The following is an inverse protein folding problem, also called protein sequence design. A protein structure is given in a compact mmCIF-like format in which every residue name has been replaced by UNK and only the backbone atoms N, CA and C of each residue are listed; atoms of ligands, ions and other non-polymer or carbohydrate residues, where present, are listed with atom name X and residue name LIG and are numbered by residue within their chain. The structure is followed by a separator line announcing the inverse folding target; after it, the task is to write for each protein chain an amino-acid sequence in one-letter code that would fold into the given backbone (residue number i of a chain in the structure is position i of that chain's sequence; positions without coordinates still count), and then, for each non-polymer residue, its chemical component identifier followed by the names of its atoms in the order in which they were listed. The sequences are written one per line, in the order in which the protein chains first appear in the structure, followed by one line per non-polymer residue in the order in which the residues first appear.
data_IF_577573592181
#
_entry.id   IF_577573592181
#
_cell.length_a   1.000
_cell.length_b   1.000
_cell.length_c   1.000
_cell.angle_alpha   90.00
_cell.angle_beta   90.00
_cell.angle_gamma   90.00
#
_symmetry.space_group_name_H-M   'P 1'
#
loop_
_entity.id
_entity.type
_entity.pdbx_description
1 polymer ?
#
# COMPACT_ATOMS: atom_id res chain seq x y z
N UNK A 1 15.65 -16.29 3.53
CA UNK A 1 14.69 -17.67 3.45
C UNK A 1 13.40 -16.91 3.74
N UNK A 2 12.63 -17.19 3.23
CA UNK A 2 10.81 -16.93 4.04
C UNK A 2 10.69 -17.94 4.61
N UNK A 3 9.52 -17.34 5.71
CA UNK A 3 9.17 -18.31 6.58
C UNK A 3 7.72 -18.35 6.09
N UNK A 4 7.04 -19.13 7.61
CA UNK A 4 5.43 -18.79 7.05
C UNK A 4 4.50 -17.86 7.31
N UNK A 5 5.63 -16.78 7.86
CA UNK A 5 5.13 -15.54 8.37
C UNK A 5 5.36 -14.43 7.35
N UNK A 6 6.09 -14.98 6.47
CA UNK A 6 6.86 -13.90 5.07
C UNK A 6 5.57 -14.07 4.36
N UNK A 7 5.14 -15.65 4.14
CA UNK A 7 4.39 -15.60 2.94
C UNK A 7 2.90 -15.46 3.37
N UNK A 8 2.66 -15.48 4.95
CA UNK A 8 1.29 -14.71 4.96
C UNK A 8 1.08 -13.58 5.15
N UNK A 9 2.29 -12.57 5.13
CA UNK A 9 1.90 -11.09 5.36
C UNK A 9 2.16 -10.77 3.35
N UNK A 10 2.95 -11.74 2.49
CA UNK A 10 2.87 -11.56 1.11
C UNK A 10 1.17 -11.87 0.76
N UNK A 11 0.81 -12.94 1.12
CA UNK A 11 -0.38 -13.54 0.83
C UNK A 11 -1.60 -12.01 1.34
N UNK A 12 -1.43 -11.26 2.48
CA UNK A 12 -2.37 -10.60 2.54
C UNK A 12 -2.34 -9.02 1.70
N UNK A 13 -0.90 -8.43 1.55
CA UNK A 13 -0.63 -8.15 0.68
C UNK A 13 -0.85 -7.64 -0.56
N UNK A 14 -1.19 -8.85 -1.43
CA UNK A 14 -1.97 -9.80 -2.44
C UNK A 14 -3.45 -8.70 -1.74
N UNK A 15 -4.04 -9.26 -1.13
CA UNK A 15 -5.18 -9.04 -1.11
C UNK A 15 -5.92 -7.59 -0.64
N UNK A 16 -4.87 -6.75 -0.01
CA UNK A 16 -4.16 -5.52 0.20
C UNK A 16 -5.01 -4.76 -1.41
N UNK A 17 -3.99 -5.48 -2.06
CA UNK A 17 -3.83 -4.81 -3.55
C UNK A 17 -5.45 -4.94 -4.16
N UNK A 18 -6.12 -5.71 -3.95
CA UNK A 18 -7.15 -5.79 -4.76
C UNK A 18 -7.95 -4.74 -4.63
N UNK A 19 -7.92 -3.89 -3.20
CA UNK A 19 -8.14 -2.85 -3.36
C UNK A 19 -8.30 -1.15 -3.84
N UNK A 20 -7.13 -1.51 -4.36
CA UNK A 20 -7.06 -0.43 -5.34
C UNK A 20 -7.68 -0.38 -6.43
N UNK A 21 -8.34 1.03 -7.23
CA UNK A 21 -8.94 1.31 -8.15
C UNK A 21 -8.22 1.25 -9.67
N UNK A 22 -7.06 1.33 -9.10
CA UNK A 22 -5.98 1.17 -10.61
C UNK A 22 -6.00 0.78 -11.58
N UNK A 23 -7.11 0.48 -12.86
CA UNK A 23 -7.26 -0.50 -13.59
C UNK A 23 -6.04 -0.93 -14.53
N UNK A 24 -4.94 -0.10 -14.20
CA UNK A 24 -3.71 -1.22 -15.23
C UNK A 24 -2.68 -1.52 -13.90
N UNK A 25 -2.88 -1.23 -12.69
CA UNK A 25 -1.38 -2.12 -11.74
C UNK A 25 -2.33 -1.68 -10.49
N UNK A 26 -2.10 -3.18 -9.61
CA UNK A 26 -2.75 -2.68 -8.20
C UNK A 26 -1.38 -3.36 -7.67
N UNK A 27 -0.88 -2.45 -6.13
CA UNK A 27 0.01 -2.89 -5.55
C UNK A 27 -0.57 -2.99 -3.91
N UNK A 28 -0.19 -3.63 -3.27
CA UNK A 28 -0.54 -3.50 -1.60
C UNK A 28 0.76 -3.73 -0.86
N UNK A 29 0.78 -2.89 0.40
CA UNK A 29 1.63 -2.85 1.47
C UNK A 29 1.29 -3.27 2.40
N UNK A 30 1.61 -4.16 3.30
CA UNK A 30 1.59 -4.24 4.29
C UNK A 30 3.03 -3.86 5.62
N UNK A 31 2.74 -3.39 6.61
CA UNK A 31 3.64 -2.70 7.17
C UNK A 31 3.58 -3.88 8.97
N UNK A 32 4.68 -4.34 9.24
CA UNK A 32 4.90 -5.51 10.15
C UNK A 32 5.61 -4.79 11.26
N UNK A 33 5.66 -5.15 12.45
CA UNK A 33 6.66 -5.17 13.23
C UNK A 33 7.01 -6.03 13.93
N UNK A 34 8.44 -5.93 15.26
CA UNK A 34 9.51 -6.88 15.42
C UNK A 34 8.57 -8.32 15.83
N UNK A 35 7.55 -7.85 16.63
CA UNK A 35 6.73 -9.05 16.92
C UNK A 35 5.07 -9.68 16.36
N UNK A 36 5.23 -9.41 14.92
CA UNK A 36 4.55 -9.83 13.79
C UNK A 36 3.58 -9.13 13.81
N UNK A 37 3.73 -7.61 14.55
CA UNK A 37 1.53 -7.18 14.73
C UNK A 37 2.02 -6.27 13.48
N UNK A 38 1.14 -6.21 12.74
CA UNK A 38 0.55 -5.39 11.36
C UNK A 38 0.35 -4.22 12.07
N UNK A 39 0.97 -3.24 12.03
CA UNK A 39 0.84 -1.50 12.12
C UNK A 39 0.42 -0.76 11.25
N UNK A 40 0.26 -1.16 9.77
CA UNK A 40 -0.35 -0.21 8.66
C UNK A 40 -0.09 -1.02 7.05
N UNK A 41 -1.22 -0.48 6.64
CA UNK A 41 -1.76 -0.71 5.06
C UNK A 41 -1.50 0.06 4.39
N UNK A 42 -1.47 -0.34 3.23
CA UNK A 42 -1.70 0.97 2.01
C UNK A 42 -1.38 0.29 0.83
N UNK A 43 -2.31 0.89 -0.33
CA UNK A 43 -2.32 0.50 -1.39
C UNK A 43 -2.23 1.30 -2.82
N UNK A 44 -2.09 1.55 -3.93
CA UNK A 44 -1.68 2.52 -4.73
C UNK A 44 -3.19 3.23 -5.36
N UNK A 45 -2.95 4.58 -5.33
CA UNK A 45 -4.21 5.29 -5.14
C UNK A 45 -3.81 6.86 -5.16
N UNK A 46 -4.61 7.64 -5.78
CA UNK A 46 -4.63 9.09 -4.86
C UNK A 46 -4.34 9.82 -3.74
N UNK A 47 -4.13 10.27 -3.20
CA UNK A 47 -3.95 10.57 -2.39
C UNK A 47 -5.89 11.22 -1.30
N UNK A 48 -5.79 10.78 -0.15
CA UNK A 48 -7.66 11.04 0.44
C UNK A 48 -7.41 12.57 0.32
N UNK A 49 -9.17 12.19 -0.17
CA UNK A 49 -9.64 13.65 -0.53
C UNK A 49 -9.13 14.20 -2.06
N UNK A 50 -8.73 13.81 -3.05
CA UNK A 50 -8.46 13.62 -4.38
C UNK A 50 -9.99 12.70 -5.01
N UNK A 51 -10.33 13.28 -5.91
CA UNK A 51 -11.16 12.33 -6.84
C UNK A 51 -10.54 11.12 -7.76
N UNK A 52 -11.05 9.91 -7.29
CA UNK A 52 -10.35 8.86 -7.75
C UNK A 52 -11.15 8.30 -9.07
N UNK A 53 -11.90 8.96 -9.87
CA UNK A 53 -13.07 8.56 -10.53
C UNK A 53 -12.09 7.48 -11.40
N UNK A 54 -12.79 6.52 -12.08
CA UNK A 54 -11.98 5.98 -13.19
C UNK A 54 -11.87 6.80 -14.49
N UNK A 55 -12.76 7.82 -15.08
CA UNK A 55 -11.70 9.01 -16.00
C UNK A 55 -10.44 9.19 -15.71
N UNK A 56 -10.40 10.10 -13.95
CA UNK A 56 -8.68 10.11 -13.82
C UNK A 56 -8.09 9.18 -13.99
N UNK A 57 -8.27 7.92 -13.44
CA UNK A 57 -7.24 6.86 -13.41
C UNK A 57 -7.20 6.55 -14.41
N UNK A 58 -7.74 6.95 -15.37
CA UNK A 58 -7.16 6.22 -17.05
C UNK A 58 -6.39 7.60 -17.74
N UNK A 59 -6.32 8.49 -17.05
CA UNK A 59 -5.85 9.60 -17.84
C UNK A 59 -4.33 9.82 -17.43
N UNK A 60 -3.39 9.37 -17.99
CA UNK A 60 -1.61 9.10 -17.29
C UNK A 60 -1.23 10.59 -16.82
N UNK A 61 -1.62 11.64 -17.88
CA UNK A 61 -1.21 12.87 -17.16
C UNK A 61 -1.66 13.60 -16.14
N UNK A 62 -2.90 12.96 -15.78
CA UNK A 62 -3.19 13.86 -14.30
C UNK A 62 -3.02 12.48 -13.75
N UNK A 63 -2.86 11.06 -13.55
CA UNK A 63 -2.70 10.28 -12.60
C UNK A 63 -1.54 10.30 -12.14
N UNK A 64 -0.27 9.93 -13.11
CA UNK A 64 0.69 10.45 -12.90
C UNK A 64 1.57 11.14 -11.67
N UNK A 65 0.75 12.36 -11.44
CA UNK A 65 1.69 13.34 -10.36
C UNK A 65 0.55 13.12 -9.29
N UNK A 66 -0.65 12.40 -9.36
CA UNK A 66 -1.47 12.50 -8.07
C UNK A 66 -1.12 11.15 -7.36
N UNK A 67 -0.43 9.90 -8.17
CA UNK A 67 -0.70 8.67 -7.46
C UNK A 67 -0.04 8.62 -6.49
N UNK A 68 -0.27 7.89 -5.37
CA UNK A 68 0.48 7.66 -4.81
C UNK A 68 0.96 6.10 -4.85
N UNK A 69 2.12 5.82 -4.06
CA UNK A 69 2.78 4.11 -4.41
C UNK A 69 2.17 3.30 -2.76
N UNK A 70 2.67 2.19 -3.08
CA UNK A 70 1.04 1.71 -1.97
C UNK A 70 2.30 1.83 -0.75
N UNK A 71 3.53 1.73 -0.21
CA UNK A 71 4.53 2.26 0.66
C UNK A 71 4.08 3.59 1.33
N UNK A 72 4.24 5.05 0.38
CA UNK A 72 3.78 6.16 0.87
C UNK A 72 2.09 5.75 1.29
N UNK A 73 1.05 5.52 0.70
CA UNK A 73 0.45 5.35 1.63
C UNK A 73 0.32 4.72 3.09
N UNK A 74 0.63 3.51 2.67
CA UNK A 74 0.96 3.00 4.36
C UNK A 74 1.60 3.89 5.23
N UNK A 75 2.59 4.72 5.03
CA UNK A 75 3.33 5.55 5.51
C UNK A 75 2.43 6.32 6.27
N UNK A 76 1.43 6.95 5.47
CA UNK A 76 0.68 8.25 5.61
C UNK A 76 -0.49 7.89 6.38
N UNK A 77 -0.48 6.83 6.52
CA UNK A 77 -2.08 6.07 7.02
C UNK A 77 -1.50 5.77 9.03
N UNK A 78 -0.39 5.59 8.87
CA UNK A 78 0.67 5.11 9.76
C UNK A 78 0.39 6.67 10.85
N UNK A 79 1.14 7.76 10.36
CA UNK A 79 0.95 8.70 10.53
C UNK A 79 -0.05 9.37 10.93
N UNK A 80 -1.11 9.40 10.42
CA UNK A 80 -3.13 9.76 10.52
C UNK A 80 -3.02 9.19 12.10
N UNK A 81 -2.97 7.70 11.79
CA UNK A 81 -3.35 7.01 13.64
C UNK A 81 -2.60 7.42 14.31
N UNK A 82 -1.21 7.31 14.37
CA UNK A 82 -0.51 7.95 15.68
C UNK A 82 0.80 6.79 15.51
N UNK A 83 0.66 5.55 14.66
CA UNK A 83 1.73 4.35 14.74
C UNK A 83 2.92 4.77 13.90
N UNK A 84 3.75 3.99 14.94
CA UNK A 84 5.43 4.03 14.66
C UNK A 84 5.16 3.22 13.99
N UNK A 85 6.35 3.33 12.73
CA UNK A 85 6.99 2.47 11.67
C UNK A 85 8.63 1.87 12.21
N UNK A 86 9.07 2.83 13.10
CA UNK A 86 10.17 2.45 13.23
C UNK A 86 10.70 1.01 13.44
N UNK A 87 11.66 0.28 12.88
CA UNK A 87 12.07 -0.81 12.81
C UNK A 87 11.19 -1.83 12.50
N UNK A 88 10.11 -1.46 11.66
CA UNK A 88 9.20 -2.06 10.76
C UNK A 88 9.68 -2.87 9.24
N UNK A 89 8.72 -3.88 9.39
CA UNK A 89 9.46 -4.31 7.98
C UNK A 89 8.38 -4.43 6.89
N UNK A 90 8.07 -4.12 5.87
CA UNK A 90 7.67 -3.48 4.85
C UNK A 90 7.32 -5.04 3.85
N UNK A 91 5.96 -5.35 3.64
CA UNK A 91 5.94 -6.15 2.75
C UNK A 91 5.27 -5.65 1.35
N UNK A 92 6.18 -5.90 0.16
CA UNK A 92 5.28 -5.02 -1.17
C UNK A 92 5.06 -6.04 -2.04
N UNK A 93 3.77 -6.30 -3.08
CA UNK A 93 3.00 -7.13 -3.92
C UNK A 93 4.26 -6.97 -5.59
N UNK A 94 4.59 -5.53 -5.30
CA UNK A 94 5.13 -5.34 -6.74
C UNK A 94 6.56 -4.48 -6.80
N UNK A 95 7.30 -4.70 -7.26
CA UNK A 95 8.58 -3.52 -7.39
C UNK A 95 8.03 -2.34 -6.85
N UNK A 96 8.48 -1.43 -5.70
CA UNK A 96 8.33 -0.08 -6.21
C UNK A 96 8.45 1.01 -7.21
#
# INVERSE_FOLDING_TARGET
MSDKWDLRFIELAHHISSWSKDPSTKVGCVVVGADREIRSTGFNGFPRGIDDSLERLQNREEKYPLICHAEENAIMHAARIGVSLKDCTAYVTWPP
#
